data_IF_418091922379
#
_entry.id   IF_418091922379
#
_cell.length_a   1.000
_cell.length_b   1.000
_cell.length_c   1.000
_cell.angle_alpha   90.00
_cell.angle_beta   90.00
_cell.angle_gamma   90.00
#
_symmetry.space_group_name_H-M   'P 1'
#
loop_
_entity.id
_entity.type
_entity.pdbx_description
1 polymer ?
#
# COMPACT_ATOMS: atom_id res chain seq x y z
N UNK A 1 -9.89 -9.86 -18.57
CA UNK A 1 -10.18 -9.38 -17.36
C UNK A 1 -9.26 -8.63 -16.96
N UNK A 2 -9.63 -7.22 -16.10
CA UNK A 2 -8.93 -6.55 -15.47
C UNK A 2 -8.93 -7.60 -13.95
N UNK A 3 -6.92 -7.37 -13.76
CA UNK A 3 -6.99 -7.64 -12.74
C UNK A 3 -6.73 -7.22 -11.35
N UNK A 4 -7.46 -7.78 -10.14
CA UNK A 4 -7.85 -7.47 -9.36
C UNK A 4 -6.62 -6.92 -8.32
N UNK A 5 -7.43 -5.70 -7.53
CA UNK A 5 -6.03 -4.91 -6.73
C UNK A 5 -5.18 -5.73 -5.55
N UNK A 6 -6.17 -7.04 -4.74
CA UNK A 6 -5.12 -7.35 -4.03
C UNK A 6 -4.01 -8.71 -5.10
N UNK A 7 -4.71 -9.78 -5.52
CA UNK A 7 -4.01 -10.40 -6.16
C UNK A 7 -2.30 -9.59 -6.67
N UNK A 8 -2.44 -8.52 -7.56
CA UNK A 8 -1.71 -7.84 -8.04
C UNK A 8 -0.77 -7.11 -6.48
N UNK A 9 -1.30 -6.53 -5.36
CA UNK A 9 -0.81 -6.26 -4.42
C UNK A 9 0.00 -7.42 -4.10
N UNK A 10 -0.23 -8.46 -3.61
CA UNK A 10 0.91 -10.05 -3.51
C UNK A 10 1.80 -10.23 -4.38
N UNK A 11 1.26 -10.41 -5.59
CA UNK A 11 2.34 -10.05 -7.19
C UNK A 11 3.82 -9.24 -7.07
N UNK A 12 3.52 -8.23 -6.33
CA UNK A 12 4.04 -6.92 -6.28
C UNK A 12 5.42 -6.98 -5.21
N UNK A 13 4.43 -7.25 -3.86
CA UNK A 13 5.06 -7.57 -2.63
C UNK A 13 6.19 -8.68 -2.48
N UNK A 14 5.64 -10.05 -3.56
CA UNK A 14 6.84 -10.57 -3.69
C UNK A 14 7.88 -10.90 -4.17
N UNK A 15 8.14 -9.47 -5.32
CA UNK A 15 9.35 -8.98 -6.12
C UNK A 15 10.66 -8.95 -4.77
N UNK A 16 11.39 -9.47 -5.47
CA UNK A 16 12.67 -9.11 -4.90
C UNK A 16 13.20 -7.22 -4.49
N UNK A 17 13.26 -7.03 -3.26
CA UNK A 17 13.62 -5.89 -2.79
C UNK A 17 12.33 -4.80 -2.44
N UNK A 18 11.17 -5.73 -2.80
CA UNK A 18 10.03 -4.44 -2.40
C UNK A 18 9.77 -4.41 -1.09
N UNK A 19 9.88 -5.70 -0.68
CA UNK A 19 9.70 -5.78 1.06
C UNK A 19 10.01 -4.66 1.65
N UNK A 20 11.26 -4.18 1.67
CA UNK A 20 12.43 -3.20 1.75
C UNK A 20 11.92 -1.69 1.45
N UNK A 21 11.89 -1.64 0.18
CA UNK A 21 11.50 -0.65 -0.34
C UNK A 21 9.72 0.07 0.54
N UNK A 22 8.89 -0.91 0.47
CA UNK A 22 7.87 -0.32 1.45
C UNK A 22 8.08 -0.50 2.67
N UNK A 23 9.28 -0.75 3.15
CA UNK A 23 9.03 -0.49 4.79
C UNK A 23 9.71 0.60 4.89
N UNK A 24 10.58 0.97 3.52
CA UNK A 24 11.39 2.74 4.11
C UNK A 24 10.37 3.88 3.81
N UNK A 25 9.69 3.40 2.35
CA UNK A 25 8.29 4.20 2.03
C UNK A 25 7.36 4.22 3.85
N UNK A 26 7.35 3.35 3.78
CA UNK A 26 6.42 3.85 5.13
C UNK A 26 6.95 4.41 6.15
N UNK A 27 8.26 4.33 6.56
CA UNK A 27 9.31 4.83 7.46
C UNK A 27 9.21 6.27 7.15
N UNK A 28 8.87 6.68 5.78
CA UNK A 28 9.36 7.90 5.29
C UNK A 28 7.33 8.47 5.21
N UNK A 29 6.73 7.82 6.03
CA UNK A 29 5.31 8.07 6.12
C UNK A 29 4.47 7.96 5.18
N UNK A 30 4.47 7.40 4.30
CA UNK A 30 3.76 6.46 2.96
C UNK A 30 2.85 5.68 3.68
N UNK A 31 1.60 5.79 2.39
CA UNK A 31 0.61 4.68 2.59
C UNK A 31 0.96 3.58 1.51
N UNK A 32 1.83 2.09 2.13
CA UNK A 32 1.81 1.29 1.38
C UNK A 32 0.70 0.71 0.56
N UNK A 33 -0.62 0.46 1.10
CA UNK A 33 -1.73 -0.23 0.41
C UNK A 33 -2.21 1.00 -0.86
N UNK A 34 -2.09 2.53 -0.06
CA UNK A 34 -1.94 3.62 -1.79
C UNK A 34 -0.82 3.75 -2.51
N UNK A 35 -0.16 3.70 -2.92
CA UNK A 35 1.31 3.06 -3.47
C UNK A 35 1.14 1.98 -4.07
N UNK A 36 0.40 1.20 -3.80
CA UNK A 36 0.03 -0.51 -4.79
C UNK A 36 -0.80 -0.09 -5.23
N UNK A 37 -1.85 0.54 -4.67
CA UNK A 37 -3.25 1.09 -5.63
C UNK A 37 -2.87 2.35 -6.42
N UNK A 38 -1.92 3.13 -6.64
CA UNK A 38 -0.94 3.86 -7.33
C UNK A 38 -0.59 3.61 -8.53
N UNK A 39 0.21 1.97 -8.36
CA UNK A 39 0.78 1.15 -9.59
C UNK A 39 -0.09 0.55 -10.24
N UNK A 40 -1.19 0.15 -9.66
CA UNK A 40 -2.16 -0.78 -10.24
C UNK A 40 -3.13 0.10 -11.18
N UNK A 41 -3.51 0.90 -10.41
CA UNK A 41 -4.09 2.19 -11.92
C UNK A 41 -3.49 2.77 -12.80
N UNK A 42 -1.94 2.82 -12.55
CA UNK A 42 -1.13 3.20 -13.48
C UNK A 42 -0.92 2.24 -14.65
N UNK A 43 -0.79 0.79 -14.32
CA UNK A 43 -0.90 -0.23 -14.82
C UNK A 43 -2.20 -0.85 -15.52
N UNK A 44 -3.48 -0.41 -15.29
CA UNK A 44 -4.84 -0.34 -15.84
C UNK A 44 -4.68 0.63 -16.71
N UNK A 45 -4.02 1.70 -17.27
CA UNK A 45 -3.68 2.97 -17.85
C UNK A 45 -5.35 3.95 -17.29
N UNK A 46 -5.62 3.88 -16.13
CA UNK A 46 -6.51 4.74 -15.80
C UNK A 46 -5.74 6.25 -15.38
N UNK A 47 -5.92 7.08 -16.18
CA UNK A 47 -5.57 8.69 -16.35
C UNK A 47 -6.09 8.88 -14.62
N UNK A 48 -4.79 9.63 -14.11
CA UNK A 48 -4.48 10.55 -13.01
C UNK A 48 -5.67 11.64 -12.81
N UNK A 49 -6.13 11.90 -12.01
CA UNK A 49 -6.91 13.39 -12.10
C UNK A 49 -6.90 14.16 -10.23
N UNK A 50 -7.21 15.51 -10.16
CA UNK A 50 -6.92 15.84 -9.19
C UNK A 50 -8.58 14.97 -8.24
N UNK A 51 -9.31 14.82 -8.51
CA UNK A 51 -10.95 14.65 -8.63
C UNK A 51 -10.59 12.79 -7.74
N UNK A 52 -9.91 12.33 -8.59
CA UNK A 52 -9.70 10.59 -8.03
C UNK A 52 -8.76 10.62 -7.25
N UNK A 53 -7.84 11.55 -6.89
CA UNK A 53 -6.72 11.42 -5.84
C UNK A 53 -7.39 11.60 -4.87
N UNK A 54 -7.65 12.57 -4.33
CA UNK A 54 -8.58 13.59 -3.45
C UNK A 54 -9.76 12.28 -3.17
N UNK A 55 -10.24 11.22 -3.79
CA UNK A 55 -11.04 9.94 -3.41
C UNK A 55 -10.32 8.83 -2.76
N UNK A 56 -9.33 8.45 -3.62
CA UNK A 56 -8.57 7.86 -3.03
C UNK A 56 -7.89 8.15 -1.65
N UNK A 57 -7.51 9.17 -1.60
CA UNK A 57 -6.90 9.99 -0.38
C UNK A 57 -8.18 10.15 1.06
N UNK A 58 -8.85 10.78 0.78
CA UNK A 58 -10.29 10.88 1.39
C UNK A 58 -10.18 9.31 2.03
N UNK A 59 -10.51 8.20 1.23
CA UNK A 59 -11.11 7.04 1.85
C UNK A 59 -9.79 5.95 2.69
N UNK A 60 -8.50 6.68 1.86
CA UNK A 60 -7.13 5.56 2.69
C UNK A 60 -7.12 6.31 3.97
N UNK A 61 -7.24 7.87 4.60
CA UNK A 61 -6.68 8.31 5.40
C UNK A 61 -7.38 7.55 6.61
N UNK A 62 -8.73 7.51 6.74
CA UNK A 62 -9.02 7.29 8.03
C UNK A 62 -8.98 5.68 8.25
N UNK A 63 -9.30 4.89 7.42
CA UNK A 63 -8.86 3.80 7.71
C UNK A 63 -7.63 3.43 8.27
N UNK A 64 -6.48 4.28 7.51
CA UNK A 64 -5.10 3.80 8.23
C UNK A 64 -5.18 4.22 8.92
N UNK A 65 -5.09 6.06 9.44
CA UNK A 65 -4.69 6.27 10.96
C UNK A 65 -5.96 5.61 12.37
N UNK A 66 -7.01 5.28 12.12
CA UNK A 66 -7.70 4.59 12.95
C UNK A 66 -7.78 2.82 13.14
N UNK A 67 -7.18 2.07 12.34
CA UNK A 67 -7.59 1.05 11.83
C UNK A 67 -5.83 0.61 12.11
N UNK A 68 -5.12 0.39 10.35
CA UNK A 68 -4.08 -0.02 10.56
C UNK A 68 -2.87 0.62 11.68
N UNK A 69 -2.52 1.65 11.60
CA UNK A 69 -1.48 2.64 12.71
C UNK A 69 -1.78 2.09 13.67
N UNK A 70 -2.58 1.70 14.73
CA UNK A 70 -2.71 1.24 16.06
C UNK A 70 -2.85 -0.57 16.12
N UNK A 71 -3.01 -1.17 14.71
CA UNK A 71 -2.33 -2.71 15.29
C UNK A 71 -1.27 -2.58 14.18
N UNK A 72 -1.07 -1.60 13.93
CA UNK A 72 0.88 -1.71 13.43
C UNK A 72 1.66 -1.40 14.55
N UNK A 73 1.30 -0.51 15.31
CA UNK A 73 2.10 0.18 16.36
C UNK A 73 2.21 -0.71 17.85
N UNK A 74 0.87 -1.13 18.29
CA UNK A 74 0.77 -2.74 19.39
C UNK A 74 1.52 -3.84 18.51
N UNK A 75 1.38 -4.20 17.80
CA UNK A 75 2.50 -5.06 16.86
C UNK A 75 4.09 -4.40 16.96
N UNK A 76 4.46 -3.70 16.33
CA UNK A 76 5.52 -3.22 16.60
C UNK A 76 6.22 -3.16 18.17
N UNK A 77 5.54 -2.49 19.50
CA UNK A 77 5.74 -2.17 20.59
C UNK A 77 6.10 -3.23 21.43
N UNK A 78 5.88 -4.52 21.05
CA UNK A 78 5.37 -5.85 21.72
C UNK A 78 6.68 -6.91 21.18
N UNK A 79 7.52 -6.31 20.01
CA UNK A 79 8.96 -6.43 19.63
C UNK A 79 9.68 -6.76 20.47
N UNK A 80 9.74 -6.12 21.15
CA UNK A 80 11.21 -6.42 22.63
C UNK A 80 10.77 -7.83 23.31
N UNK A 81 9.40 -7.66 23.92
CA UNK A 81 9.02 -8.25 24.89
C UNK A 81 8.55 -9.83 24.72
N UNK A 82 8.48 -10.60 23.24
CA UNK A 82 8.10 -11.61 22.40
C UNK A 82 9.03 -12.15 22.31
N UNK A 83 10.26 -11.74 22.43
CA UNK A 83 11.24 -12.83 22.61
C UNK A 83 11.41 -13.64 23.64
N UNK A 84 11.14 -12.66 24.74
CA UNK A 84 11.07 -13.68 26.28
C UNK A 84 9.77 -14.04 26.79
N UNK A 85 8.44 -13.97 26.00
CA UNK A 85 7.52 -14.17 26.68
C UNK A 85 6.42 -15.10 25.40
N UNK A 86 6.60 -16.50 24.96
CA UNK A 86 6.17 -17.64 24.04
C UNK A 86 4.00 -16.68 23.96
N UNK A 87 3.67 -16.56 24.62
CA UNK A 87 2.07 -16.40 24.73
C UNK A 87 1.68 -14.94 24.28
N UNK A 88 2.72 -14.19 24.46
CA UNK A 88 2.90 -12.22 23.77
C UNK A 88 3.08 -12.87 21.91
N UNK A 89 4.14 -13.61 21.81
CA UNK A 89 4.66 -14.12 20.24
C UNK A 89 3.24 -14.48 19.66
N UNK A 90 2.20 -15.82 20.38
CA UNK A 90 1.32 -16.00 19.78
C UNK A 90 0.04 -15.25 19.55
N UNK A 91 -0.09 -13.98 20.27
CA UNK A 91 -0.69 -12.58 19.91
C UNK A 91 -0.52 -11.82 19.27
N UNK A 92 0.94 -11.80 19.25
CA UNK A 92 1.62 -10.68 18.03
C UNK A 92 1.52 -11.20 17.05
N UNK A 93 1.23 -12.57 16.73
CA UNK A 93 1.29 -13.33 14.98
C UNK A 93 -0.57 -13.24 15.15
N UNK A 94 -1.20 -13.44 15.69
CA UNK A 94 -2.59 -12.66 15.64
C UNK A 94 -3.21 -11.52 15.28
N UNK A 95 -2.10 -10.29 16.05
CA UNK A 95 -2.38 -8.62 15.97
C UNK A 95 -1.85 -8.79 13.90
N UNK A 96 -1.15 -9.60 13.68
CA UNK A 96 -0.19 -9.60 12.34
C UNK A 96 -1.75 -9.71 11.50
N UNK A 97 -1.88 -11.05 11.46
CA UNK A 97 -3.09 -11.33 10.83
C UNK A 97 -4.34 -10.09 10.53
N UNK A 98 -4.77 -10.09 11.92
CA UNK A 98 -5.77 -8.50 11.82
C UNK A 98 -5.32 -7.34 10.98
N UNK A 99 -3.70 -7.20 11.36
CA UNK A 99 -3.02 -6.26 10.19
C UNK A 99 -3.05 -6.15 8.73
N UNK A 100 -2.58 -7.33 8.45
CA UNK A 100 -2.78 -7.88 6.69
C UNK A 100 -4.54 -7.74 6.13
N UNK A 101 -5.23 -7.98 7.45
CA UNK A 101 -6.64 -8.29 7.00
C UNK A 101 -7.28 -7.10 6.91
N UNK A 102 -7.20 -6.08 7.64
CA UNK A 102 -7.09 -4.64 7.56
C UNK A 102 -6.48 -4.27 6.33
N UNK A 103 -5.16 -4.25 5.75
CA UNK A 103 -4.67 -3.84 4.51
C UNK A 103 -5.63 -4.23 3.33
N UNK A 104 -5.75 -5.58 3.13
CA UNK A 104 -6.73 -6.02 2.32
C UNK A 104 -7.82 -5.39 1.94
N UNK A 105 -8.68 -4.67 3.57
CA UNK A 105 -10.53 -4.48 3.18
C UNK A 105 -9.61 -3.19 2.60
N UNK A 106 -8.61 -2.46 3.02
CA UNK A 106 -8.49 -1.11 2.63
C UNK A 106 -8.46 -0.99 0.60
N UNK A 107 -7.67 -2.04 0.23
CA UNK A 107 -7.56 -2.26 -0.74
C UNK A 107 -8.62 -2.41 -1.39
N UNK A 108 -9.39 -3.30 -0.96
CA UNK A 108 -10.63 -3.91 -1.97
C UNK A 108 -11.51 -2.59 -1.72
N UNK A 109 -11.98 -1.48 -0.66
CA UNK A 109 -12.90 -0.48 -1.09
C UNK A 109 -11.65 0.71 -1.94
N UNK A 110 -10.70 0.61 -1.95
CA UNK A 110 -9.80 1.28 -3.26
C UNK A 110 -10.40 1.00 -4.40
N UNK A 111 -9.76 0.06 -5.06
CA UNK A 111 -10.56 -1.26 -5.65
C UNK A 111 -11.77 -0.80 -6.31
N UNK A 112 -12.68 -0.78 -5.13
CA UNK A 112 -14.26 0.02 -5.32
C UNK A 112 -14.74 0.89 -6.24
N UNK A 113 -13.98 2.06 -5.22
CA UNK A 113 -13.90 3.26 -5.51
C UNK A 113 -13.19 3.30 -7.00
N UNK A 114 -12.54 2.87 -7.56
CA UNK A 114 -12.20 3.08 -9.17
C UNK A 114 -13.06 2.22 -9.90
N UNK A 115 -13.96 1.28 -9.39
CA UNK A 115 -14.88 0.69 -10.54
C UNK A 115 -15.38 1.82 -11.56
N UNK A 116 -15.38 1.53 -12.56
CA UNK A 116 -16.16 3.00 -14.09
C UNK A 116 -15.39 3.67 -14.13
N UNK A 117 -14.00 3.82 -13.61
CA UNK A 117 -13.02 5.01 -14.38
C UNK A 117 -12.33 4.42 -15.36
N UNK A 118 -12.64 4.93 -16.84
CA UNK A 118 -12.27 4.66 -17.88
C UNK A 118 -10.67 4.55 -17.77
N UNK A 119 -10.31 3.34 -18.70
CA UNK A 119 -8.76 3.21 -19.15
C UNK A 119 -8.54 4.51 -20.58
N UNK A 120 -8.69 5.50 -20.22
CA UNK A 120 -7.92 6.48 -20.98
C UNK A 120 -6.94 7.25 -20.80
N UNK A 121 -5.86 6.89 -19.43
CA UNK A 121 -4.60 7.16 -19.50
C UNK A 121 -4.13 6.26 -20.04
N UNK A 122 -2.17 6.75 -20.43
CA UNK A 122 -1.20 5.65 -20.72
C UNK A 122 -0.85 4.73 -19.51
N UNK A 123 -0.93 3.40 -20.48
CA UNK A 123 -0.37 2.44 -19.35
C UNK A 123 0.73 2.72 -18.54
N UNK A 124 1.34 2.30 -17.33
CA UNK A 124 2.70 2.57 -16.73
C UNK A 124 3.24 4.07 -16.74
N UNK A 125 2.72 4.91 -16.87
CA UNK A 125 2.36 5.98 -16.60
C UNK A 125 2.93 6.02 -15.03
N UNK A 126 3.84 6.99 -14.51
CA UNK A 126 4.28 6.84 -13.16
C UNK A 126 3.85 8.14 -12.37
N UNK A 127 2.30 8.51 -13.04
CA UNK A 127 1.74 9.73 -12.69
C UNK A 127 1.23 9.51 -11.16
N UNK A 128 0.19 8.16 -10.94
CA UNK A 128 -0.28 8.12 -9.60
C UNK A 128 0.83 7.73 -8.55
N UNK A 129 2.02 7.03 -8.91
CA UNK A 129 2.85 6.87 -7.76
C UNK A 129 3.59 7.98 -7.36
N UNK A 130 3.66 8.93 -8.13
CA UNK A 130 4.32 10.65 -8.04
C UNK A 130 3.35 10.90 -6.97
N UNK A 131 1.65 11.20 -7.66
CA UNK A 131 0.77 11.87 -6.65
C UNK A 131 0.61 11.15 -5.69
N UNK A 132 0.71 10.14 -5.21
CA UNK A 132 0.07 9.43 -3.90
C UNK A 132 1.87 9.23 -3.13
N UNK A 133 2.72 9.19 -3.14
CA UNK A 133 3.98 9.18 -2.75
C UNK A 133 3.72 10.50 -1.50
N UNK A 134 3.75 11.81 -1.42
CA UNK A 134 3.49 12.91 -0.90
C UNK A 134 4.98 12.97 -0.14
N UNK A 135 5.38 13.24 0.96
CA UNK A 135 6.69 13.92 1.09
C UNK A 135 7.70 12.23 0.87
N UNK A 136 6.99 11.03 0.97
CA UNK A 136 8.23 9.83 0.51
C UNK A 136 8.64 9.69 -0.68
N UNK A 137 7.76 10.15 -1.68
CA UNK A 137 8.77 9.93 -3.09
C UNK A 137 9.59 10.74 -3.15
N UNK A 138 9.79 11.97 -2.27
CA UNK A 138 11.29 12.67 -2.38
C UNK A 138 12.60 12.53 -1.43
N UNK A 139 12.09 11.86 -0.33
CA UNK A 139 13.35 10.97 0.90
C UNK A 139 13.16 9.70 0.26
N UNK A 140 12.47 9.27 -0.39
CA UNK A 140 13.19 7.75 -0.86
C UNK A 140 12.53 7.44 -2.40
N UNK A 141 13.24 8.37 -3.01
CA UNK A 141 13.27 7.99 -4.25
C UNK A 141 13.58 6.69 -5.27
N UNK A 142 14.96 6.21 -4.45
CA UNK A 142 14.92 4.96 -5.03
C UNK A 142 13.93 3.94 -4.46
N UNK A 143 13.91 4.18 -3.49
CA UNK A 143 12.48 2.94 -3.12
C UNK A 143 10.97 2.97 -3.81
N UNK A 144 10.60 3.87 -3.72
CA UNK A 144 9.74 4.64 -5.30
C UNK A 144 9.62 3.90 -6.00
N UNK A 145 10.96 4.08 -6.90
CA UNK A 145 11.46 3.23 -8.27
C UNK A 145 11.84 2.04 -8.56
N UNK A 146 11.99 1.16 -6.67
CA UNK A 146 11.74 -0.12 -6.96
C UNK A 146 10.42 -0.65 -6.87
N UNK A 147 9.42 -0.27 -6.64
CA UNK A 147 8.28 -0.37 -6.58
C UNK A 147 7.52 -0.17 -7.69
N UNK A 148 7.85 1.02 -8.43
CA UNK A 148 7.53 1.07 -9.63
C UNK A 148 7.86 -0.03 -10.61
N UNK A 149 9.21 -0.11 -10.60
CA UNK A 149 9.68 -1.48 -11.71
C UNK A 149 8.57 -2.45 -10.93
N UNK A 150 9.00 -3.27 -9.96
CA UNK A 150 8.52 -4.10 -9.61
C UNK A 150 6.79 -4.70 -9.98
N UNK A 151 6.17 -3.33 -9.82
CA UNK A 151 4.72 -3.29 -10.78
C UNK A 151 4.45 -3.55 -12.24
N UNK A 152 5.76 -3.63 -13.19
CA UNK A 152 5.67 -3.58 -14.62
C UNK A 152 6.28 -4.93 -14.88
N UNK A 153 6.62 -5.73 -13.99
CA UNK A 153 7.31 -7.07 -13.88
C UNK A 153 5.57 -8.27 -14.07
#
# INVERSE_FOLDING_TARGET
MTEALWPFALAVYTQPGVTDACLRLQAAGADVCLLLTAAWLDRQGIQLTPERQRVLESLAAPWRTQVIEPLRRVRTDWRAAAQSDPALTALRERLKHLEVDAERELLARLEQASVGWPADGQPLSTGWLAALSGHAGWTEPQALAQLAQAAID
#
